data_IF_035976096700
#
_entry.id   IF_035976096700
#
_cell.length_a   1.000
_cell.length_b   1.000
_cell.length_c   1.000
_cell.angle_alpha   90.00
_cell.angle_beta   90.00
_cell.angle_gamma   90.00
#
_symmetry.space_group_name_H-M   'P 1'
#
loop_
_entity.id
_entity.type
_entity.pdbx_description
1 polymer ?
#
# COMPACT_ATOMS: atom_id res chain seq x y z
N UNK A 1 -23.50 -33.98 41.87
CA UNK A 1 -21.91 -33.07 41.72
C UNK A 1 -21.99 -31.63 40.72
N UNK A 2 -21.75 -30.53 41.00
CA UNK A 2 -22.11 -29.45 40.77
C UNK A 2 -21.08 -28.88 41.66
N UNK A 3 -19.97 -28.27 40.67
CA UNK A 3 -18.80 -27.66 40.96
C UNK A 3 -19.05 -26.12 40.96
N UNK A 4 -19.10 -25.77 42.39
CA UNK A 4 -19.32 -23.68 42.40
C UNK A 4 -18.20 -23.26 41.29
N UNK A 5 -18.71 -22.06 41.05
CA UNK A 5 -18.26 -21.40 40.21
C UNK A 5 -17.17 -19.98 41.40
N UNK A 6 -15.82 -19.85 41.46
CA UNK A 6 -15.53 -18.52 42.35
C UNK A 6 -15.98 -16.96 41.91
N UNK A 7 -16.49 -16.99 42.94
CA UNK A 7 -17.02 -14.78 43.48
C UNK A 7 -15.78 -14.18 42.64
N UNK A 8 -16.14 -13.46 41.96
CA UNK A 8 -15.57 -12.43 41.53
C UNK A 8 -15.66 -11.30 42.58
N UNK A 9 -14.21 -11.20 43.08
CA UNK A 9 -14.44 -10.27 44.36
C UNK A 9 -13.97 -8.54 43.90
N UNK A 10 -14.52 -7.56 44.55
CA UNK A 10 -14.50 -6.45 43.70
C UNK A 10 -12.70 -6.28 44.53
N UNK A 11 -11.67 -5.22 43.37
CA UNK A 11 -11.16 -5.04 43.86
C UNK A 11 -10.25 -4.27 42.52
N UNK A 12 -10.16 -3.11 43.11
CA UNK A 12 -9.62 -1.99 41.94
C UNK A 12 -10.30 -0.37 41.99
N UNK A 13 -11.11 -0.21 43.15
CA UNK A 13 -10.74 1.46 43.30
C UNK A 13 -9.12 2.30 44.05
N UNK A 14 -8.56 2.43 42.83
CA UNK A 14 -7.13 3.36 43.02
C UNK A 14 -6.85 4.26 42.45
N UNK A 15 -7.06 5.28 42.72
CA UNK A 15 -6.73 6.40 42.46
C UNK A 15 -6.27 7.46 40.95
N UNK A 16 -7.25 8.05 40.62
CA UNK A 16 -6.80 8.97 39.60
C UNK A 16 -6.22 10.12 40.37
N UNK A 17 -5.44 10.16 41.02
CA UNK A 17 -5.14 11.16 41.89
C UNK A 17 -3.43 11.98 41.64
N UNK A 18 -3.43 12.00 40.28
CA UNK A 18 -1.54 13.12 40.15
C UNK A 18 -1.59 12.63 38.34
N UNK A 19 -1.90 13.52 38.08
CA UNK A 19 -1.33 13.82 36.59
C UNK A 19 -2.00 15.77 36.61
N UNK A 20 -1.59 16.69 37.20
CA UNK A 20 -0.61 17.69 37.19
C UNK A 20 0.71 17.73 37.09
N UNK A 21 1.10 17.81 35.12
CA UNK A 21 2.07 18.56 34.67
C UNK A 21 1.81 18.51 33.43
N UNK A 22 2.25 19.31 32.34
CA UNK A 22 2.20 19.18 30.67
C UNK A 22 4.08 18.56 30.46
N UNK A 23 3.62 17.17 29.73
CA UNK A 23 4.89 16.83 29.47
C UNK A 23 6.08 18.20 28.85
N UNK A 24 7.36 18.39 29.77
CA UNK A 24 8.56 18.94 29.19
C UNK A 24 8.80 18.70 27.86
N UNK A 25 8.80 18.94 26.97
CA UNK A 25 9.05 18.31 25.47
C UNK A 25 10.08 17.88 25.60
N UNK A 26 10.33 16.97 25.27
CA UNK A 26 11.78 15.90 24.66
C UNK A 26 12.07 16.63 23.19
N UNK A 27 13.19 16.67 23.26
CA UNK A 27 13.95 17.28 22.11
C UNK A 27 13.50 15.59 21.22
N UNK A 28 13.66 15.88 19.50
CA UNK A 28 13.16 14.55 18.74
C UNK A 28 14.71 14.52 18.82
N UNK A 29 14.91 12.94 19.03
CA UNK A 29 16.03 11.81 19.18
C UNK A 29 16.89 11.68 18.30
N UNK A 30 16.27 12.47 16.66
CA UNK A 30 17.00 12.13 15.43
C UNK A 30 17.55 13.09 14.84
N UNK A 31 17.75 14.11 16.02
CA UNK A 31 18.37 15.48 15.53
C UNK A 31 19.15 16.23 17.30
N UNK A 32 20.40 15.73 17.40
CA UNK A 32 21.33 15.91 18.27
C UNK A 32 20.84 16.93 18.80
N UNK A 33 20.52 17.54 20.55
CA UNK A 33 20.09 19.09 20.92
C UNK A 33 20.98 19.84 20.55
N UNK A 34 22.26 19.31 20.05
CA UNK A 34 23.18 20.55 19.61
C UNK A 34 22.20 20.96 18.14
N UNK A 35 22.33 20.24 16.97
CA UNK A 35 21.69 20.18 15.79
C UNK A 35 20.52 21.68 15.88
N UNK A 36 19.54 20.80 17.09
CA UNK A 36 18.56 21.69 17.63
C UNK A 36 18.85 23.07 17.89
N UNK A 37 19.17 23.06 19.12
CA UNK A 37 19.64 24.57 19.15
C UNK A 37 20.63 25.39 18.38
N UNK A 38 21.89 24.74 17.67
CA UNK A 38 22.13 25.65 16.29
C UNK A 38 21.21 26.21 15.63
N UNK A 39 20.35 25.21 15.41
CA UNK A 39 19.43 25.91 14.11
C UNK A 39 18.61 26.85 14.86
N UNK A 40 18.16 27.06 15.81
CA UNK A 40 17.52 27.54 16.84
C UNK A 40 18.08 29.06 16.92
N UNK A 41 19.05 29.11 17.66
CA UNK A 41 19.86 29.77 17.60
C UNK A 41 20.51 31.06 16.28
N UNK A 42 20.59 29.97 15.14
CA UNK A 42 21.35 30.46 13.89
C UNK A 42 20.04 31.18 12.90
N UNK A 43 18.83 31.16 13.07
CA UNK A 43 17.22 31.51 12.34
C UNK A 43 16.99 33.01 13.51
N UNK A 44 17.18 33.39 14.37
CA UNK A 44 17.19 34.86 14.48
C UNK A 44 18.61 35.82 14.21
N UNK A 45 19.59 34.96 14.22
CA UNK A 45 20.88 35.39 13.46
C UNK A 45 20.77 36.22 11.83
N UNK A 46 20.22 35.23 11.46
CA UNK A 46 19.42 35.28 10.13
C UNK A 46 18.24 36.13 9.78
N UNK A 47 17.75 36.24 10.92
CA UNK A 47 15.98 36.94 10.56
C UNK A 47 16.70 39.22 11.30
N UNK A 48 17.73 39.11 12.21
CA UNK A 48 18.25 40.30 12.83
C UNK A 48 19.19 40.68 12.24
N UNK A 49 20.14 39.79 11.24
CA UNK A 49 20.86 40.21 10.12
C UNK A 49 20.16 40.87 9.03
N UNK A 50 19.58 42.23 8.83
CA UNK A 50 18.60 43.12 7.79
C UNK A 50 19.79 42.92 6.71
N UNK A 51 19.60 41.43 6.47
CA UNK A 51 19.97 41.88 5.09
C UNK A 51 19.18 41.60 4.10
N UNK A 52 19.54 42.60 3.18
CA UNK A 52 17.99 42.76 1.81
C UNK A 52 18.10 41.73 1.05
N UNK A 53 17.11 41.11 0.83
CA UNK A 53 16.71 39.87 0.00
C UNK A 53 16.88 39.99 -1.38
N UNK A 54 18.59 41.10 -1.72
CA UNK A 54 18.43 41.73 -2.86
C UNK A 54 19.80 41.20 -2.78
N UNK A 55 20.79 40.69 -1.97
CA UNK A 55 22.24 39.94 -2.63
C UNK A 55 22.50 38.86 -1.97
N UNK A 56 21.17 38.10 -2.30
CA UNK A 56 21.80 36.59 -2.48
C UNK A 56 21.63 35.88 -4.56
N UNK A 57 21.73 36.53 -5.13
CA UNK A 57 21.51 36.64 -6.68
C UNK A 57 23.19 36.48 -7.36
N UNK A 58 24.46 37.14 -6.56
CA UNK A 58 25.56 37.00 -7.20
C UNK A 58 26.91 35.97 -6.93
N UNK A 59 26.13 34.64 -6.73
CA UNK A 59 27.29 33.56 -6.20
C UNK A 59 26.98 32.79 -7.48
N UNK A 60 28.05 32.99 -8.28
CA UNK A 60 28.24 32.29 -9.55
C UNK A 60 28.69 30.60 -9.29
N UNK A 61 27.80 30.28 -8.54
CA UNK A 61 28.23 28.61 -8.11
C UNK A 61 26.82 27.96 -8.14
N UNK A 62 26.93 26.36 -8.78
CA UNK A 62 25.31 25.99 -9.57
C UNK A 62 25.10 25.19 -8.54
N UNK A 63 24.61 25.92 -7.22
CA UNK A 63 23.72 25.22 -6.16
C UNK A 63 22.19 25.72 -6.15
N UNK A 64 22.04 26.86 -6.58
CA UNK A 64 20.67 27.38 -6.96
C UNK A 64 19.30 26.81 -7.05
N UNK A 65 19.74 25.62 -7.64
CA UNK A 65 18.48 24.37 -7.73
C UNK A 65 18.38 23.67 -6.00
N UNK A 66 19.32 23.51 -5.50
CA UNK A 66 19.17 22.33 -4.30
C UNK A 66 18.26 23.57 -3.54
N UNK A 67 18.81 24.88 -3.15
CA UNK A 67 18.21 25.65 -2.53
C UNK A 67 16.60 26.11 -2.62
N UNK A 68 16.20 26.35 -3.80
CA UNK A 68 15.03 26.06 -4.56
C UNK A 68 14.07 24.83 -4.10
N UNK A 69 14.83 23.50 -4.39
CA UNK A 69 14.40 22.58 -3.85
C UNK A 69 14.00 22.25 -2.24
N UNK A 70 15.06 22.93 -1.92
CA UNK A 70 14.94 22.93 0.09
C UNK A 70 13.87 24.16 0.49
N UNK A 71 13.45 24.87 -0.41
CA UNK A 71 12.52 26.09 0.01
C UNK A 71 11.38 25.50 -0.11
N UNK A 72 11.31 25.01 -1.52
CA UNK A 72 9.88 24.16 -1.88
C UNK A 72 9.60 23.41 -1.00
N UNK A 73 10.66 22.34 -0.84
CA UNK A 73 10.07 21.31 0.22
C UNK A 73 9.43 21.94 1.28
N UNK A 74 10.29 23.02 2.00
CA UNK A 74 10.07 23.67 3.50
C UNK A 74 8.58 24.43 3.46
N UNK A 75 8.16 24.75 1.66
CA UNK A 75 6.97 25.28 1.97
C UNK A 75 5.63 24.20 2.23
N UNK A 76 6.19 23.04 1.09
CA UNK A 76 5.16 21.97 1.14
C UNK A 76 4.99 21.34 2.57
N UNK A 77 5.97 20.91 2.96
CA UNK A 77 6.07 20.53 4.87
C UNK A 77 5.15 21.55 5.43
N UNK A 78 4.84 22.94 5.37
CA UNK A 78 4.59 23.64 6.43
C UNK A 78 3.26 22.95 5.98
N UNK A 79 2.37 23.42 4.81
CA UNK A 79 0.92 23.27 4.29
C UNK A 79 0.96 22.33 4.55
N UNK A 80 1.52 21.18 5.06
CA UNK A 80 1.92 19.87 5.15
C UNK A 80 1.76 19.46 6.92
N UNK A 81 2.25 20.59 7.76
CA UNK A 81 2.33 20.49 8.69
C UNK A 81 1.57 20.88 9.79
N UNK A 82 0.39 22.49 9.00
CA UNK A 82 -0.35 22.92 9.89
C UNK A 82 -1.43 22.73 9.77
N UNK A 83 -2.33 21.93 8.58
CA UNK A 83 -3.70 21.12 8.74
C UNK A 83 -3.89 20.40 8.78
N UNK A 84 -3.00 19.29 10.04
CA UNK A 84 -3.55 18.57 10.72
C UNK A 84 -2.82 17.67 11.62
N UNK A 85 -2.07 17.85 12.33
CA UNK A 85 -1.44 17.67 13.89
C UNK A 85 -1.82 17.28 14.90
N UNK A 86 -3.42 18.15 14.78
CA UNK A 86 -3.98 18.16 16.29
C UNK A 86 -5.47 18.01 16.26
N UNK A 87 -5.89 17.11 15.03
CA UNK A 87 -7.60 16.91 15.44
C UNK A 87 -8.19 16.04 14.69
N UNK A 88 -7.64 15.11 13.84
CA UNK A 88 -8.76 14.01 13.05
C UNK A 88 -8.69 12.69 13.73
N UNK A 89 -7.55 12.57 14.74
CA UNK A 89 -7.68 11.07 14.94
C UNK A 89 -7.36 11.39 16.93
N UNK A 90 -7.80 10.81 17.77
CA UNK A 90 -7.37 10.09 19.00
C UNK A 90 -5.97 9.42 19.14
N UNK A 91 -4.85 9.91 20.09
CA UNK A 91 -4.06 9.05 19.94
C UNK A 91 -4.30 7.32 19.78
N UNK A 92 -5.13 7.19 20.92
CA UNK A 92 -5.83 5.42 20.69
C UNK A 92 -6.17 5.17 19.33
N UNK A 93 -6.71 5.76 18.22
CA UNK A 93 -6.87 5.72 16.84
C UNK A 93 -5.90 5.60 16.06
N UNK A 94 -4.85 6.42 16.38
CA UNK A 94 -3.49 6.39 15.55
C UNK A 94 -2.62 5.26 15.42
N UNK A 95 -2.67 4.66 17.09
CA UNK A 95 -2.15 3.55 17.32
C UNK A 95 -2.91 2.89 16.89
N UNK A 96 -4.00 2.49 16.73
CA UNK A 96 -4.39 1.58 16.04
C UNK A 96 -4.70 1.67 14.48
N UNK A 97 -4.57 3.06 13.76
CA UNK A 97 -3.89 2.66 12.47
C UNK A 97 -2.64 2.22 12.35
N UNK A 98 -1.47 2.51 13.00
CA UNK A 98 -0.52 1.96 12.89
C UNK A 98 -0.38 0.29 12.79
N UNK A 99 -1.14 -0.71 13.87
CA UNK A 99 -1.18 -1.64 14.19
C UNK A 99 -1.96 -2.05 13.00
N UNK A 100 -2.87 -1.49 12.03
CA UNK A 100 -3.68 -1.87 11.21
C UNK A 100 -2.46 -1.99 10.23
N UNK A 101 -1.57 -0.78 9.73
CA UNK A 101 -0.72 -1.00 8.58
C UNK A 101 0.87 -1.40 8.75
N UNK A 102 1.14 -1.94 10.19
CA UNK A 102 1.75 -3.05 10.50
C UNK A 102 1.79 -3.86 9.72
N UNK A 103 -0.32 -4.09 9.68
CA UNK A 103 0.17 -5.84 9.44
C UNK A 103 0.11 -6.60 10.63
N UNK A 104 -0.80 -6.09 11.71
CA UNK A 104 -0.91 -7.27 12.70
C UNK A 104 -1.62 -8.07 12.65
N UNK A 105 -1.93 -8.96 13.06
CA UNK A 105 -2.37 -10.85 12.62
C UNK A 105 -3.55 -11.11 14.17
N UNK A 106 -2.58 -10.98 15.33
CA UNK A 106 -3.26 -11.98 16.38
C UNK A 106 -3.66 -10.52 16.66
N UNK A 107 -5.05 -10.60 17.33
CA UNK A 107 -5.78 -9.59 17.99
C UNK A 107 -6.74 -10.18 19.21
N UNK A 108 -7.86 -11.44 18.53
CA UNK A 108 -7.74 -11.73 19.80
C UNK A 108 -7.59 -13.01 20.43
N UNK A 109 -6.42 -13.80 19.81
CA UNK A 109 -5.79 -14.93 20.07
C UNK A 109 -6.65 -16.28 19.23
N UNK A 110 -7.78 -16.02 19.07
CA UNK A 110 -8.37 -16.77 18.06
C UNK A 110 -8.48 -16.67 16.62
N UNK A 111 -7.57 -18.03 15.62
CA UNK A 111 -6.83 -17.90 14.57
C UNK A 111 -8.22 -17.35 13.70
N UNK A 112 -9.34 -18.34 13.37
CA UNK A 112 -10.49 -17.64 12.92
C UNK A 112 -10.66 -16.63 12.75
N UNK A 113 -10.91 -15.96 13.99
CA UNK A 113 -11.32 -14.70 14.11
C UNK A 113 -10.51 -13.48 13.59
N UNK A 114 -9.38 -13.65 14.01
CA UNK A 114 -7.94 -13.02 13.48
C UNK A 114 -8.05 -13.19 12.32
N UNK A 115 -7.90 -14.52 11.42
CA UNK A 115 -8.26 -14.37 9.99
C UNK A 115 -8.87 -13.26 9.60
N UNK A 116 -10.70 -13.82 9.90
CA UNK A 116 -11.54 -13.06 9.62
C UNK A 116 -11.12 -11.09 9.42
N UNK A 117 -10.81 -10.94 10.56
CA UNK A 117 -9.88 -9.42 10.90
C UNK A 117 -9.11 -9.16 10.35
N UNK A 118 -8.15 -10.08 9.43
CA UNK A 118 -7.05 -9.89 8.63
C UNK A 118 -7.48 -9.77 7.43
N UNK A 119 -8.22 -10.36 7.02
CA UNK A 119 -8.77 -10.94 5.41
C UNK A 119 -9.70 -9.23 5.17
N UNK A 120 -10.29 -8.96 5.88
CA UNK A 120 -11.29 -8.18 5.55
C UNK A 120 -10.76 -6.53 5.57
N UNK A 121 -9.23 -6.46 6.27
CA UNK A 121 -8.60 -5.23 5.74
C UNK A 121 -7.61 -5.28 5.06
N UNK A 122 -6.98 -6.79 4.66
CA UNK A 122 -5.77 -6.70 3.69
C UNK A 122 -6.23 -6.91 2.51
N UNK A 123 -7.58 -7.49 2.56
CA UNK A 123 -8.05 -8.04 0.82
C UNK A 123 -8.85 -6.92 0.46
N UNK A 124 -8.39 -6.35 -0.79
CA UNK A 124 -8.83 -5.13 -1.53
C UNK A 124 -10.59 -4.75 -1.96
N UNK A 125 -10.85 -6.02 -2.35
CA UNK A 125 -12.20 -6.13 -2.30
C UNK A 125 -13.19 -6.27 -0.87
N UNK A 126 -12.55 -7.13 -0.23
CA UNK A 126 -13.69 -6.79 1.11
C UNK A 126 -13.53 -5.85 1.90
N UNK A 127 -12.24 -5.47 2.16
CA UNK A 127 -12.01 -4.25 2.43
C UNK A 127 -12.51 -2.41 2.15
N UNK A 128 -13.20 -3.15 1.06
CA UNK A 128 -14.39 -1.64 0.75
C UNK A 128 -15.54 -1.97 1.21
N UNK A 129 -15.87 -3.14 2.03
CA UNK A 129 -17.12 -2.97 2.74
C UNK A 129 -17.28 -3.57 4.02
N UNK A 130 -16.23 -3.96 4.43
CA UNK A 130 -15.78 -5.31 5.82
C UNK A 130 -14.82 -4.74 6.69
N UNK A 131 -13.89 -3.78 5.88
CA UNK A 131 -13.43 -3.14 6.34
C UNK A 131 -13.16 -2.18 7.81
N UNK A 132 -12.20 -1.93 9.01
CA UNK A 132 -12.39 -1.42 9.92
C UNK A 132 -12.68 0.39 9.54
N UNK A 133 -13.17 1.00 10.05
CA UNK A 133 -13.89 2.33 9.88
C UNK A 133 -12.56 3.50 10.13
N UNK A 134 -11.58 2.67 11.24
CA UNK A 134 -10.00 3.26 11.53
C UNK A 134 -9.18 2.98 10.82
N UNK A 135 -9.36 2.44 8.96
CA UNK A 135 -8.40 1.60 8.46
C UNK A 135 -7.78 2.86 7.85
N UNK A 136 -6.59 2.64 7.45
CA UNK A 136 -5.07 3.44 7.10
C UNK A 136 -5.10 3.92 5.63
N UNK A 137 -5.81 3.11 4.94
CA UNK A 137 -6.52 3.54 3.64
C UNK A 137 -7.97 3.70 3.59
N UNK A 138 -8.04 4.90 3.12
CA UNK A 138 -9.72 5.37 3.18
C UNK A 138 -10.60 4.64 1.86
N UNK A 139 -11.72 4.91 2.20
CA UNK A 139 -12.45 3.93 1.29
C UNK A 139 -12.63 4.59 0.13
N UNK A 140 -12.52 5.45 -0.50
CA UNK A 140 -12.26 5.92 -1.82
C UNK A 140 -10.58 6.06 -2.18
N UNK A 141 -9.51 5.62 -1.75
CA UNK A 141 -8.33 5.12 -2.02
C UNK A 141 -8.57 4.02 -2.33
N UNK A 142 -9.59 3.11 -1.95
CA UNK A 142 -9.98 1.09 -1.96
C UNK A 142 -10.87 1.06 -3.29
N UNK A 143 -11.59 2.40 -3.50
CA UNK A 143 -12.23 2.58 -5.23
C UNK A 143 -11.09 2.16 -5.86
N UNK A 144 -10.66 3.67 -5.87
CA UNK A 144 -9.77 3.85 -6.81
C UNK A 144 -8.45 2.49 -7.00
N UNK A 145 -8.07 1.58 -6.47
CA UNK A 145 -6.84 0.37 -6.16
C UNK A 145 -8.05 -0.33 -6.91
N UNK A 146 -9.14 -0.47 -6.14
CA UNK A 146 -10.16 -1.61 -6.86
C UNK A 146 -10.33 -1.27 -8.64
N UNK A 147 -10.36 -0.30 -8.79
CA UNK A 147 -10.54 -0.20 -10.42
C UNK A 147 -9.15 -0.03 -10.88
N UNK A 148 -8.01 0.01 -10.30
CA UNK A 148 -6.71 0.46 -10.90
C UNK A 148 -7.04 -1.23 -11.70
N UNK A 149 -6.85 -2.39 -10.16
CA UNK A 149 -6.95 -3.43 -10.19
C UNK A 149 -8.01 -4.30 -11.63
N UNK A 150 -9.07 -3.46 -11.97
CA UNK A 150 -9.72 -4.40 -12.94
C UNK A 150 -9.18 -3.58 -14.27
N UNK A 151 -8.73 -2.56 -14.07
CA UNK A 151 -7.83 -2.27 -15.26
C UNK A 151 -6.74 -3.01 -15.77
N UNK A 152 -6.28 -3.42 -15.43
CA UNK A 152 -4.73 -4.16 -14.67
C UNK A 152 -4.95 -5.51 -15.24
N UNK A 153 -6.29 -6.07 -15.09
CA UNK A 153 -7.09 -7.47 -15.46
C UNK A 153 -6.92 -7.49 -17.13
N UNK A 154 -7.69 -6.22 -17.58
CA UNK A 154 -8.20 -6.00 -18.37
C UNK A 154 -7.55 -6.23 -19.74
N UNK A 155 -6.11 -5.19 -19.00
CA UNK A 155 -4.97 -5.30 -19.67
C UNK A 155 -4.50 -6.67 -20.07
N UNK A 156 -4.20 -7.69 -18.75
CA UNK A 156 -4.27 -8.79 -19.23
C UNK A 156 -4.97 -9.90 -19.54
N UNK A 157 -6.05 -9.63 -19.56
CA UNK A 157 -6.90 -10.45 -20.30
C UNK A 157 -6.91 -10.17 -21.83
N UNK A 158 -6.67 -8.89 -22.53
CA UNK A 158 -6.60 -8.46 -23.17
C UNK A 158 -4.73 -9.07 -24.01
N UNK A 159 -3.83 -9.27 -23.78
CA UNK A 159 -2.70 -9.28 -24.27
C UNK A 159 -2.64 -11.24 -24.12
N UNK A 160 -3.48 -11.90 -23.22
CA UNK A 160 -3.72 -13.34 -23.22
C UNK A 160 -3.90 -13.93 -25.05
N UNK A 161 -5.15 -13.60 -25.19
CA UNK A 161 -5.30 -14.18 -26.78
C UNK A 161 -4.31 -13.81 -27.70
N UNK A 162 -3.66 -12.85 -27.72
CA UNK A 162 -2.95 -12.14 -28.36
C UNK A 162 -1.34 -13.01 -28.49
N UNK A 163 -0.65 -13.14 -27.09
CA UNK A 163 0.08 -14.44 -26.67
C UNK A 163 -0.19 -15.49 -27.22
N UNK A 164 -1.26 -16.17 -27.10
CA UNK A 164 -1.59 -17.63 -27.86
C UNK A 164 -1.13 -17.08 -29.38
N UNK A 165 -2.08 -16.58 -30.09
CA UNK A 165 -1.49 -16.74 -31.41
C UNK A 165 0.25 -16.04 -31.79
N UNK A 166 1.02 -15.34 -31.01
CA UNK A 166 2.10 -15.61 -31.08
C UNK A 166 2.81 -16.73 -30.72
N UNK A 167 2.30 -17.40 -29.48
CA UNK A 167 2.78 -18.82 -29.29
C UNK A 167 2.60 -19.42 -30.10
N UNK A 168 1.43 -19.85 -31.26
CA UNK A 168 0.85 -20.60 -32.25
C UNK A 168 2.07 -20.14 -33.48
N UNK A 169 2.42 -19.38 -33.98
CA UNK A 169 2.79 -18.55 -34.55
C UNK A 169 4.29 -18.96 -34.63
N UNK A 170 4.69 -19.33 -33.91
CA UNK A 170 6.12 -19.94 -33.26
C UNK A 170 6.92 -18.51 -32.68
N UNK A 171 5.97 -17.44 -33.15
CA UNK A 171 6.88 -16.06 -32.38
C UNK A 171 7.30 -15.94 -31.05
N UNK A 172 8.37 -16.76 -30.72
CA UNK A 172 8.88 -16.92 -29.18
C UNK A 172 9.56 -15.88 -28.66
N UNK A 173 10.45 -14.77 -29.55
CA UNK A 173 11.51 -13.71 -29.04
C UNK A 173 11.06 -12.61 -29.91
N UNK A 174 11.29 -11.57 -29.47
CA UNK A 174 11.69 -10.09 -30.30
C UNK A 174 12.86 -10.35 -31.01
N UNK A 175 11.90 -9.98 -32.56
CA UNK A 175 12.96 -10.02 -34.01
C UNK A 175 13.01 -11.17 -34.34
N UNK A 176 12.54 -11.90 -34.39
CA UNK A 176 12.35 -13.10 -34.98
C UNK A 176 10.94 -12.95 -36.21
N UNK A 177 11.71 -12.76 -37.72
CA UNK A 177 11.69 -12.23 -39.23
C UNK A 177 10.39 -13.49 -39.53
N UNK A 178 9.14 -13.33 -38.77
CA UNK A 178 7.95 -13.66 -39.44
C UNK A 178 7.53 -13.65 -40.71
N UNK A 179 7.47 -14.61 -41.89
CA UNK A 179 7.36 -14.22 -43.18
C UNK A 179 5.67 -13.56 -43.50
N UNK A 180 5.64 -12.51 -42.80
CA UNK A 180 3.92 -11.88 -43.24
C UNK A 180 3.49 -11.27 -41.71
N UNK A 181 4.07 -10.86 -40.89
CA UNK A 181 3.49 -10.35 -39.56
C UNK A 181 3.42 -8.73 -40.18
N UNK A 182 2.44 -8.21 -39.68
CA UNK A 182 2.25 -6.66 -39.71
C UNK A 182 2.87 -6.00 -38.60
N UNK A 183 3.63 -4.98 -38.87
CA UNK A 183 4.55 -4.31 -37.51
C UNK A 183 3.99 -4.40 -36.51
N UNK A 184 2.87 -4.54 -36.13
CA UNK A 184 1.66 -4.47 -35.05
C UNK A 184 1.52 -5.61 -34.48
N UNK A 185 1.41 -6.67 -34.87
CA UNK A 185 1.66 -8.01 -34.90
C UNK A 185 2.89 -8.40 -33.75
N UNK A 186 3.95 -7.68 -34.62
CA UNK A 186 5.60 -8.10 -34.47
C UNK A 186 5.47 -7.81 -32.75
N UNK A 187 4.91 -6.56 -33.13
CA UNK A 187 5.41 -5.18 -31.35
C UNK A 187 4.57 -6.01 -30.17
N UNK A 188 3.49 -6.76 -30.66
CA UNK A 188 2.42 -7.38 -29.52
C UNK A 188 3.19 -8.64 -28.91
N UNK A 189 3.68 -9.35 -30.07
CA UNK A 189 4.19 -10.52 -29.89
C UNK A 189 5.97 -10.17 -29.01
N UNK A 190 6.55 -9.29 -29.17
CA UNK A 190 7.37 -8.67 -28.68
C UNK A 190 7.65 -8.34 -26.90
N UNK A 191 6.13 -7.60 -27.03
CA UNK A 191 5.69 -6.91 -25.20
C UNK A 191 4.94 -8.33 -24.38
N UNK A 192 4.41 -9.11 -25.31
CA UNK A 192 4.31 -10.24 -24.43
C UNK A 192 5.22 -11.37 -24.25
N UNK A 193 6.13 -11.25 -24.66
CA UNK A 193 7.77 -11.84 -24.67
C UNK A 193 8.65 -11.19 -23.37
N UNK A 194 8.41 -10.19 -23.32
CA UNK A 194 9.22 -9.29 -22.72
C UNK A 194 8.62 -8.83 -20.90
N UNK A 195 7.08 -9.38 -21.09
CA UNK A 195 6.36 -9.62 -19.54
C UNK A 195 6.16 -11.29 -19.25
N UNK A 196 7.10 -11.82 -20.24
CA UNK A 196 7.15 -13.43 -20.09
C UNK A 196 5.95 -14.20 -19.99
N UNK A 197 4.69 -13.44 -20.69
CA UNK A 197 3.07 -14.25 -20.96
C UNK A 197 3.55 -15.30 -22.06
N UNK A 198 4.18 -15.19 -22.94
CA UNK A 198 4.16 -16.05 -24.07
C UNK A 198 5.11 -17.40 -23.72
N UNK A 199 6.10 -17.07 -22.97
CA UNK A 199 6.72 -18.00 -22.54
C UNK A 199 5.68 -18.77 -21.78
N UNK A 200 4.74 -18.02 -20.57
CA UNK A 200 4.35 -18.80 -19.49
C UNK A 200 3.04 -19.80 -20.06
N UNK A 201 2.46 -19.24 -21.04
CA UNK A 201 1.48 -20.02 -22.12
C UNK A 201 1.91 -20.94 -22.64
N UNK A 202 3.77 -21.11 -23.25
CA UNK A 202 4.12 -21.89 -23.81
C UNK A 202 4.70 -23.65 -23.23
N UNK A 203 4.55 -22.90 -21.72
CA UNK A 203 5.34 -24.03 -20.79
C UNK A 203 3.60 -24.63 -19.76
N UNK A 204 3.08 -24.09 -19.62
CA UNK A 204 2.22 -24.10 -18.97
C UNK A 204 0.94 -24.72 -19.54
N UNK A 205 0.80 -25.95 -19.37
CA UNK A 205 -0.98 -26.65 -20.50
C UNK A 205 -1.64 -25.53 -21.22
N UNK A 206 -1.75 -25.87 -22.43
CA UNK A 206 -2.27 -24.32 -23.11
C UNK A 206 -3.63 -23.52 -22.76
N UNK A 207 -4.50 -24.62 -22.12
CA UNK A 207 -5.80 -23.75 -21.54
C UNK A 207 -5.67 -22.97 -20.27
N UNK A 208 -5.18 -23.45 -19.64
CA UNK A 208 -4.80 -22.61 -18.35
C UNK A 208 -4.14 -21.92 -17.94
N UNK A 209 -2.65 -21.87 -18.36
CA UNK A 209 -1.30 -20.83 -18.77
C UNK A 209 -1.59 -19.45 -19.00
N UNK A 210 -2.92 -19.07 -19.40
CA UNK A 210 -2.95 -17.27 -19.18
C UNK A 210 -3.56 -16.90 -18.08
N UNK A 211 -4.66 -17.92 -17.05
CA UNK A 211 -5.20 -17.62 -16.06
C UNK A 211 -4.53 -17.97 -15.28
N UNK A 212 -3.60 -18.81 -14.89
CA UNK A 212 -2.59 -18.79 -14.10
C UNK A 212 -1.65 -17.84 -14.11
N UNK A 213 -1.03 -17.57 -15.27
CA UNK A 213 -0.49 -16.15 -15.35
C UNK A 213 -1.14 -14.85 -14.46
N UNK A 214 -2.26 -14.87 -15.17
CA UNK A 214 -3.13 -13.48 -14.46
C UNK A 214 -3.52 -13.62 -13.29
N UNK A 215 -3.40 -14.40 -12.58
CA UNK A 215 -3.83 -14.88 -11.36
C UNK A 215 -2.31 -14.29 -10.20
N UNK A 216 -1.63 -14.99 -10.92
CA UNK A 216 0.01 -14.49 -10.26
C UNK A 216 0.68 -13.01 -10.36
N UNK A 217 0.49 -12.36 -11.69
CA UNK A 217 0.70 -11.22 -12.03
C UNK A 217 -0.21 -10.25 -11.00
N UNK A 218 -1.42 -10.67 -11.36
CA UNK A 218 -2.76 -9.72 -10.40
C UNK A 218 -2.62 -9.70 -9.10
N UNK A 219 -2.40 -10.69 -8.15
CA UNK A 219 -1.73 -11.23 -7.43
C UNK A 219 -1.09 -9.80 -6.69
N UNK A 220 0.34 -10.19 -7.47
CA UNK A 220 1.52 -9.05 -6.98
C UNK A 220 1.10 -7.93 -7.30
N UNK A 221 0.66 -7.43 -8.29
CA UNK A 221 0.19 -6.41 -8.62
C UNK A 221 -0.99 -5.84 -7.20
N UNK A 222 -1.90 -6.43 -7.04
CA UNK A 222 -2.92 -6.50 -5.64
C UNK A 222 -2.41 -5.84 -4.35
N UNK A 223 -0.76 -6.67 -4.01
CA UNK A 223 -0.22 -6.41 -2.97
C UNK A 223 0.70 -5.38 -3.19
N UNK A 224 1.20 -5.33 -3.93
CA UNK A 224 2.13 -3.93 -4.28
C UNK A 224 1.54 -2.24 -4.28
N UNK A 225 -0.39 -2.71 -4.93
CA UNK A 225 -0.82 -1.15 -4.85
C UNK A 225 -1.33 -0.89 -3.75
N UNK A 226 -1.83 -2.21 -2.69
CA UNK A 226 -2.58 -1.97 -1.71
C UNK A 226 -1.43 -1.60 -0.55
N UNK A 227 -0.25 -2.17 -0.76
CA UNK A 227 0.93 -2.06 0.73
C UNK A 227 1.83 -0.85 0.44
N UNK A 228 2.37 -0.73 -0.90
CA UNK A 228 2.95 -0.32 -1.24
C UNK A 228 2.52 1.45 -1.69
N UNK A 229 1.50 1.26 -2.61
CA UNK A 229 0.61 2.19 -2.82
C UNK A 229 -0.11 2.87 -2.04
N UNK A 230 -1.11 2.84 -1.49
CA UNK A 230 -1.56 3.05 -0.14
C UNK A 230 -1.31 2.97 1.01
N UNK A 231 -0.95 1.75 1.44
CA UNK A 231 -0.03 1.39 2.90
C UNK A 231 1.14 2.12 3.15
N UNK A 232 1.85 3.11 2.22
CA UNK A 232 2.83 3.76 2.58
C UNK A 232 3.93 3.40 3.19
N UNK A 233 4.22 1.43 2.93
CA UNK A 233 5.67 1.37 3.40
C UNK A 233 5.66 1.13 4.48
N UNK A 234 4.74 0.98 5.59
CA UNK A 234 4.89 0.75 7.23
C UNK A 234 4.82 2.28 7.60
N UNK A 235 4.93 3.56 6.93
CA UNK A 235 5.56 4.44 7.35
C UNK A 235 4.14 5.30 8.32
N UNK A 236 3.49 4.49 9.15
CA UNK A 236 2.69 5.20 9.47
C UNK A 236 2.80 5.33 11.11
N UNK A 237 3.78 4.76 11.57
CA UNK A 237 4.47 4.67 12.89
C UNK A 237 5.68 6.17 12.87
N UNK A 238 5.87 6.68 11.79
CA UNK A 238 6.86 8.06 11.32
C UNK A 238 6.16 9.30 11.61
N UNK A 239 6.94 10.37 12.20
CA UNK A 239 6.55 11.53 12.39
C UNK A 239 5.17 12.15 11.24
N UNK A 240 4.47 12.92 11.78
CA UNK A 240 2.97 13.10 11.09
C UNK A 240 3.29 13.82 9.13
N UNK A 241 4.67 14.59 8.92
CA UNK A 241 5.19 15.15 8.31
C UNK A 241 5.64 13.96 7.18
N UNK A 242 6.58 13.18 7.68
CA UNK A 242 7.12 11.90 6.85
C UNK A 242 6.01 11.17 6.17
N UNK A 243 5.06 10.90 7.60
CA UNK A 243 3.53 9.80 6.96
C UNK A 243 3.06 10.88 5.59
N UNK A 244 2.67 11.88 5.70
CA UNK A 244 2.14 12.14 4.60
C UNK A 244 2.87 12.63 3.50
N UNK A 245 4.27 12.54 3.33
CA UNK A 245 5.19 12.57 2.18
C UNK A 245 4.99 11.22 1.61
N UNK A 246 5.01 10.13 2.26
CA UNK A 246 4.98 8.90 1.79
C UNK A 246 3.39 8.56 1.34
N UNK A 247 2.39 8.88 2.17
CA UNK A 247 0.96 9.15 1.25
C UNK A 247 0.72 9.74 -0.03
N UNK A 248 1.52 10.97 -0.03
CA UNK A 248 1.61 11.58 -1.48
C UNK A 248 2.35 10.93 -2.73
N UNK A 249 3.58 10.40 -2.05
CA UNK A 249 4.17 9.31 -2.91
C UNK A 249 3.59 8.09 -3.60
N UNK A 250 2.40 7.97 -2.86
CA UNK A 250 2.02 6.47 -2.91
C UNK A 250 0.55 6.85 -3.97
N UNK A 251 0.51 8.11 -4.08
CA UNK A 251 -0.82 8.29 -4.73
C UNK A 251 -0.08 8.59 -5.93
N UNK A 252 1.02 9.59 -6.29
CA UNK A 252 1.68 9.72 -7.47
C UNK A 252 2.04 8.52 -8.01
N UNK A 253 2.66 7.11 -7.12
CA UNK A 253 2.75 6.47 -7.90
C UNK A 253 1.85 5.36 -8.80
N UNK A 254 0.89 5.31 -7.96
CA UNK A 254 -0.49 4.76 -8.57
C UNK A 254 -0.65 5.59 -9.78
N UNK A 255 -0.75 6.87 -9.41
CA UNK A 255 -1.36 7.52 -10.73
C UNK A 255 -0.45 7.35 -11.82
N UNK A 256 1.09 7.21 -12.10
CA UNK A 256 1.89 6.86 -12.57
C UNK A 256 1.85 5.50 -13.29
N UNK A 257 1.61 4.45 -12.48
CA UNK A 257 0.69 3.23 -12.72
C UNK A 257 -0.77 3.60 -13.66
N UNK A 258 -1.39 3.88 -13.23
CA UNK A 258 -2.98 3.91 -14.10
C UNK A 258 -2.42 4.74 -15.62
N UNK A 259 -1.29 5.64 -15.68
CA UNK A 259 -1.09 6.21 -16.59
C UNK A 259 -0.32 4.95 -17.69
N UNK A 260 0.50 4.41 -17.04
CA UNK A 260 1.41 3.52 -17.95
C UNK A 260 0.34 2.40 -18.15
N UNK A 261 -1.04 2.18 -17.78
CA UNK A 261 -1.31 0.72 -17.77
C UNK A 261 -2.70 1.24 -19.03
N UNK A 262 -3.09 2.66 -18.88
CA UNK A 262 -4.30 2.65 -19.69
C UNK A 262 -4.27 3.39 -20.94
N UNK A 263 -2.72 3.98 -21.35
CA UNK A 263 -1.87 4.14 -22.88
C UNK A 263 -2.68 2.96 -23.54
N UNK A 264 -1.31 2.07 -23.18
CA UNK A 264 -1.08 0.73 -23.93
C UNK A 264 -2.59 0.18 -24.24
N UNK A 265 -3.47 0.08 -22.88
CA UNK A 265 -4.76 -0.77 -23.01
C UNK A 265 -5.74 0.06 -24.15
N UNK A 266 -5.30 0.95 -24.83
CA UNK A 266 -6.25 1.81 -25.54
C UNK A 266 -5.79 0.83 -27.07
N UNK A 267 -5.13 0.73 -27.49
CA UNK A 267 -3.79 0.13 -28.56
C UNK A 267 -4.16 -0.68 -28.65
N UNK A 268 -3.83 -1.92 -27.21
CA UNK A 268 -4.82 -3.23 -27.48
C UNK A 268 -6.02 -4.22 -27.39
N UNK A 269 -6.89 -2.94 -26.87
CA UNK A 269 -8.34 -3.13 -27.45
C UNK A 269 -9.04 -2.49 -29.18
N UNK A 270 -7.91 -1.78 -29.53
CA UNK A 270 -7.46 -1.69 -30.81
C UNK A 270 -7.40 -3.11 -31.56
N UNK A 271 -6.26 -3.58 -31.31
CA UNK A 271 -5.85 -4.96 -31.52
C UNK A 271 -7.04 -5.61 -31.59
N UNK A 272 -7.56 -6.04 -30.62
CA UNK A 272 -8.47 -7.18 -30.33
C UNK A 272 -9.80 -6.58 -31.24
N UNK A 273 -10.15 -5.70 -31.63
CA UNK A 273 -11.23 -5.78 -32.12
C UNK A 273 -10.92 -5.47 -33.20
N UNK A 274 -9.98 -5.26 -34.25
CA UNK A 274 -9.61 -5.57 -35.75
C UNK A 274 -9.17 -6.89 -35.91
N UNK A 275 -8.93 -7.69 -35.20
CA UNK A 275 -8.50 -9.12 -35.16
C UNK A 275 -9.73 -9.77 -34.62
N UNK A 276 -10.58 -9.55 -34.21
CA UNK A 276 -11.89 -10.55 -33.82
C UNK A 276 -11.61 -10.61 -32.24
N UNK A 277 -10.88 -10.87 -31.39
CA UNK A 277 -10.15 -11.08 -30.34
C UNK A 277 -10.97 -10.77 -29.02
N UNK A 278 -12.01 -9.91 -29.04
CA UNK A 278 -12.50 -8.86 -28.11
C UNK A 278 -13.58 -10.34 -26.92
N UNK A 279 -14.05 -11.06 -27.85
CA UNK A 279 -15.02 -12.10 -27.14
C UNK A 279 -14.47 -12.82 -26.07
N UNK A 280 -12.73 -13.54 -26.54
CA UNK A 280 -11.99 -14.01 -26.07
C UNK A 280 -11.26 -13.01 -24.82
N UNK A 281 -11.12 -11.79 -25.59
CA UNK A 281 -10.61 -11.22 -23.81
C UNK A 281 -11.72 -10.41 -22.52
N UNK A 282 -12.98 -10.33 -23.14
CA UNK A 282 -13.62 -10.24 -22.11
C UNK A 282 -14.12 -11.71 -21.70
N UNK A 283 -14.26 -12.52 -22.16
CA UNK A 283 -14.30 -14.19 -21.55
C UNK A 283 -12.69 -14.28 -20.17
N UNK A 284 -12.02 -13.42 -20.80
CA UNK A 284 -10.55 -13.93 -19.78
C UNK A 284 -10.97 -13.11 -18.98
N UNK A 285 -11.02 -11.84 -19.25
CA UNK A 285 -11.43 -10.86 -18.02
C UNK A 285 -12.63 -11.10 -16.88
N UNK A 286 -13.71 -11.72 -17.32
CA UNK A 286 -14.54 -12.20 -16.61
C UNK A 286 -14.27 -14.02 -15.41
N UNK A 287 -13.26 -14.22 -15.91
CA UNK A 287 -12.65 -15.33 -15.64
C UNK A 287 -11.47 -15.14 -14.33
N UNK A 288 -10.69 -14.01 -14.92
CA UNK A 288 -9.58 -13.93 -14.59
C UNK A 288 -9.45 -13.05 -13.23
N UNK A 289 -10.71 -12.46 -13.15
CA UNK A 289 -11.25 -11.37 -12.25
C UNK A 289 -11.16 -11.89 -10.79
N UNK A 290 -13.01 -12.61 -10.62
CA UNK A 290 -12.80 -13.78 -9.51
C UNK A 290 -11.25 -14.84 -9.11
N UNK A 291 -10.22 -15.26 -10.20
CA UNK A 291 -9.51 -16.30 -9.68
C UNK A 291 -8.54 -15.03 -9.46
N UNK A 292 -8.01 -14.12 -9.82
CA UNK A 292 -7.28 -13.40 -9.12
C UNK A 292 -8.04 -12.95 -7.73
N UNK A 293 -9.00 -12.49 -7.31
CA UNK A 293 -9.42 -12.48 -5.75
C UNK A 293 -8.98 -13.28 -4.83
N UNK A 294 -9.51 -14.32 -5.61
CA UNK A 294 -9.14 -16.33 -4.26
C UNK A 294 -7.74 -16.29 -4.52
N UNK A 295 -7.03 -15.80 -5.68
CA UNK A 295 -5.23 -16.13 -5.49
C UNK A 295 -5.02 -14.98 -4.43
N UNK A 296 -5.42 -13.69 -4.19
CA UNK A 296 -4.90 -12.56 -3.40
C UNK A 296 -5.32 -13.19 -1.86
N UNK A 297 -6.32 -13.48 -1.77
CA UNK A 297 -6.91 -14.20 -0.72
C UNK A 297 -5.91 -15.59 -0.27
N UNK A 298 -5.72 -16.08 -1.32
CA UNK A 298 -4.90 -17.63 -0.51
C UNK A 298 -3.42 -16.84 -0.15
N UNK A 299 -2.64 -16.64 -1.05
CA UNK A 299 -1.59 -15.97 -0.74
C UNK A 299 -1.73 -14.94 0.44
N UNK A 300 -2.75 -14.47 0.96
CA UNK A 300 -2.65 -13.35 2.28
C UNK A 300 -2.97 -14.08 3.14
N UNK A 301 -3.79 -15.43 3.15
CA UNK A 301 -4.17 -16.55 4.37
C UNK A 301 -2.77 -16.76 4.38
N UNK A 302 -1.92 -17.66 3.64
CA UNK A 302 -0.94 -17.86 3.59
C UNK A 302 0.21 -16.87 4.65
N UNK A 303 0.38 -15.80 4.24
CA UNK A 303 1.04 -14.82 4.84
C UNK A 303 0.64 -14.64 6.42
N UNK A 304 -0.78 -14.62 6.35
CA UNK A 304 -1.36 -14.37 7.69
C UNK A 304 -0.83 -15.59 8.74
N UNK A 305 -0.81 -16.55 8.59
CA UNK A 305 -0.57 -17.85 9.53
C UNK A 305 0.53 -18.23 9.59
N UNK A 306 1.55 -17.35 8.35
CA UNK A 306 2.86 -17.33 9.16
C UNK A 306 2.84 -16.17 10.12
N UNK A 307 2.48 -15.11 9.79
CA UNK A 307 2.43 -13.58 10.94
C UNK A 307 2.07 -14.07 12.28
N UNK A 308 1.13 -14.73 12.19
CA UNK A 308 -0.20 -15.03 13.54
C UNK A 308 0.70 -15.89 14.20
N UNK A 309 1.20 -17.00 13.29
CA UNK A 309 2.05 -18.00 14.54
C UNK A 309 3.23 -17.15 15.46
N UNK A 310 4.30 -16.52 14.42
CA UNK A 310 5.19 -15.60 14.94
C UNK A 310 4.61 -14.87 16.10
N UNK A 311 3.57 -14.07 15.69
CA UNK A 311 3.22 -13.04 16.70
C UNK A 311 2.62 -13.73 18.07
N UNK A 312 2.18 -14.90 17.87
CA UNK A 312 1.84 -15.64 18.96
C UNK A 312 2.77 -16.11 19.95
N UNK A 313 3.72 -16.80 19.75
CA UNK A 313 4.71 -16.86 20.76
C UNK A 313 5.51 -15.50 21.60
N UNK A 314 5.27 -14.27 20.96
CA UNK A 314 5.66 -13.07 21.79
C UNK A 314 4.40 -13.13 22.93
N UNK A 315 3.23 -13.55 22.85
CA UNK A 315 2.26 -13.32 23.65
C UNK A 315 2.35 -13.90 24.38
N UNK A 316 3.09 -15.53 24.69
CA UNK A 316 2.90 -16.28 25.75
C UNK A 316 3.78 -15.67 27.04
N UNK A 317 4.62 -14.82 26.58
CA UNK A 317 5.69 -13.84 27.51
C UNK A 317 4.32 -12.54 28.24
N UNK A 318 3.54 -12.71 28.54
CA UNK A 318 2.48 -11.82 28.80
C UNK A 318 2.47 -10.42 29.42
N UNK A 319 3.99 -10.45 29.66
CA UNK A 319 4.93 -9.09 29.51
C UNK A 319 5.09 -8.34 28.82
N UNK A 320 5.34 -8.94 27.23
CA UNK A 320 5.86 -8.29 25.92
C UNK A 320 4.84 -7.76 25.21
N UNK A 321 3.06 -7.18 26.17
CA UNK A 321 2.33 -6.76 24.96
C UNK A 321 3.02 -4.95 24.69
N UNK A 322 4.36 -4.31 24.82
CA UNK A 322 4.75 -3.44 24.63
C UNK A 322 5.04 -3.47 22.87
N UNK A 323 4.70 -4.36 22.10
CA UNK A 323 4.91 -4.21 21.01
C UNK A 323 3.59 -4.26 19.78
N UNK A 324 2.25 -3.85 20.51
CA UNK A 324 1.32 -3.70 20.21
C UNK A 324 0.85 -2.34 20.92
N UNK A 325 0.18 -1.57 20.15
CA UNK A 325 -0.56 -0.40 20.71
C UNK A 325 -1.95 -0.41 21.21
N UNK A 326 -2.58 -1.45 20.46
CA UNK A 326 -4.34 -1.39 20.69
C UNK A 326 -4.88 -3.09 20.94
N UNK A 327 -5.38 -3.05 22.19
CA UNK A 327 -5.97 -4.50 22.59
C UNK A 327 -7.31 -5.05 21.87
N UNK A 328 -7.61 -6.16 21.93
CA UNK A 328 -8.80 -6.63 21.09
C UNK A 328 -10.50 -6.25 21.71
N UNK A 329 -10.21 -5.76 23.02
CA UNK A 329 -11.32 -4.94 23.55
C UNK A 329 -11.08 -3.38 22.71
N UNK A 330 -10.31 -2.66 22.52
CA UNK A 330 -10.15 -1.80 21.97
C UNK A 330 -10.58 -1.62 20.19
N UNK A 331 -9.74 -2.28 19.72
CA UNK A 331 -10.31 -2.70 18.61
C UNK A 331 -11.99 -3.04 18.21
N UNK A 332 -12.52 -3.74 19.00
CA UNK A 332 -13.95 -3.80 19.06
C UNK A 332 -14.82 -2.59 19.34
N UNK A 333 -14.27 -1.96 20.72
CA UNK A 333 -14.69 -0.63 20.69
C UNK A 333 -15.14 0.18 19.74
N UNK A 334 -13.38 0.41 18.81
CA UNK A 334 -13.32 1.59 18.16
C UNK A 334 -14.43 0.87 16.46
N UNK A 335 -14.14 -0.45 16.58
CA UNK A 335 -15.30 -0.70 15.26
C UNK A 335 -16.92 -0.58 15.68
N UNK A 336 -17.31 -0.28 16.81
CA UNK A 336 -18.83 0.12 16.89
C UNK A 336 -19.07 1.16 16.75
N UNK A 337 -18.22 2.02 16.96
CA UNK A 337 -18.34 3.70 17.43
C UNK A 337 -19.08 3.79 16.12
#
# INVERSE_FOLDING_TARGET
>A
SRRPLPAMAEAGQASYGACEQPPQGSLPEAMDAETYREILETLPKLRGAGHPEKQLHDADTGDTHIYRAARFCGKLLRVIGDEGAHGRYTDAELKLRVDLAAGKASWYGDYLQDLWGWTRNCNPILALFFSHPLHPVSRAERIFITLLHSVFILMVSSLTPQARLCVQDGLLSCGAPGPSSSAERAWVCCVSHQVGLSWFIAKVPLHVGGTLYAVLVNTIFAQLMYQVGAGCFCMQDRRPVVRRFWELMGHLFMFAVLLAMVFPMVVWLRYDIRHGLLFPTIRDFIINKPAGVLGTTALQTLIFSCKWWSQRKDDASLESFEHFHVTAPDYQAFAAA
#
